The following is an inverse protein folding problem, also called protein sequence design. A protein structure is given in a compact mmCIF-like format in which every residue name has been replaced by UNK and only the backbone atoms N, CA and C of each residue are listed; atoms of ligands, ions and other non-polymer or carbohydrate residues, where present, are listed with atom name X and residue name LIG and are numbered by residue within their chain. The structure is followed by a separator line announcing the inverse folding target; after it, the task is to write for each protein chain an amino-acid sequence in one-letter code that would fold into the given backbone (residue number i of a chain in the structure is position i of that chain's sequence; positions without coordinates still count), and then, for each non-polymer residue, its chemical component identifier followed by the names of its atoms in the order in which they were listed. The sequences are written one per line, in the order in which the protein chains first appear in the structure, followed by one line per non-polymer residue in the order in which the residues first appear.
data_IF_406098134209
#
_entry.id   IF_406098134209
#
_cell.length_a   1.000
_cell.length_b   1.000
_cell.length_c   1.000
_cell.angle_alpha   90.00
_cell.angle_beta   90.00
_cell.angle_gamma   90.00
#
_symmetry.space_group_name_H-M   'P 1'
#
loop_
_entity.id
_entity.type
_entity.pdbx_description
1 polymer ?
#
# COMPACT_ATOMS: atom_id res chain seq x y z
N UNK A 1 54.16 -7.05 19.63
CA UNK A 1 53.66 -6.06 20.19
C UNK A 1 52.52 -6.22 19.04
N UNK A 2 51.09 -6.72 20.33
CA UNK A 2 49.67 -6.50 19.06
C UNK A 2 48.86 -5.78 19.35
N UNK A 3 48.48 -4.89 17.89
CA UNK A 3 48.14 -3.96 17.74
C UNK A 3 46.12 -4.70 17.75
N UNK A 4 45.63 -4.75 19.02
CA UNK A 4 44.60 -4.62 18.81
C UNK A 4 43.52 -4.05 18.63
N UNK A 5 42.70 -4.26 17.45
CA UNK A 5 41.98 -3.07 16.71
C UNK A 5 40.76 -2.60 18.09
N UNK A 6 40.50 -1.01 18.00
CA UNK A 6 40.40 -0.37 18.69
C UNK A 6 38.80 -0.23 18.81
N UNK A 7 37.98 -0.65 19.82
CA UNK A 7 36.96 -0.84 19.87
C UNK A 7 35.91 0.60 19.97
N UNK A 8 36.51 1.88 19.68
CA UNK A 8 35.60 2.69 19.32
C UNK A 8 35.34 2.62 17.73
N UNK A 9 36.10 1.66 16.65
CA UNK A 9 35.99 1.79 15.50
C UNK A 9 35.26 0.84 15.10
N UNK A 10 34.59 -0.29 16.07
CA UNK A 10 33.65 -0.85 16.12
C UNK A 10 32.11 -0.28 16.73
N UNK A 11 32.16 0.72 17.11
CA UNK A 11 31.48 1.75 17.78
C UNK A 11 30.77 2.84 16.96
N UNK A 12 31.65 2.95 16.26
CA UNK A 12 31.08 4.03 14.64
C UNK A 12 30.82 3.49 13.62
N UNK A 13 31.02 1.79 13.28
CA UNK A 13 29.87 0.74 12.88
C UNK A 13 28.13 0.89 13.17
N UNK A 14 28.44 0.75 14.31
CA UNK A 14 26.77 0.82 15.38
C UNK A 14 25.91 1.81 15.66
N UNK A 15 26.58 3.52 15.04
CA UNK A 15 25.87 4.63 15.58
C UNK A 15 24.89 5.01 13.85
N UNK A 16 23.64 4.41 13.74
CA UNK A 16 22.69 4.82 12.82
C UNK A 16 22.99 6.51 12.47
N UNK A 17 23.38 6.56 11.33
CA UNK A 17 23.66 7.86 10.94
C UNK A 17 24.19 8.85 9.56
N UNK A 18 24.94 7.91 9.19
CA UNK A 18 25.48 8.42 7.90
C UNK A 18 24.67 8.05 6.98
N UNK A 19 24.89 9.16 5.86
CA UNK A 19 24.06 8.71 4.64
C UNK A 19 25.23 7.16 3.79
N UNK A 20 24.69 6.53 3.26
CA UNK A 20 24.96 5.06 2.63
C UNK A 20 26.00 5.37 1.44
N UNK A 21 26.60 6.44 1.04
CA UNK A 21 27.80 7.32 -0.04
C UNK A 21 28.59 7.51 1.27
N UNK A 22 28.48 7.78 2.44
CA UNK A 22 29.85 7.70 3.40
C UNK A 22 30.42 6.09 3.70
N UNK A 23 29.41 5.21 3.72
CA UNK A 23 29.78 3.61 4.15
C UNK A 23 30.43 2.52 3.11
N UNK A 24 30.04 3.66 1.76
CA UNK A 24 30.96 3.05 0.72
C UNK A 24 32.42 3.45 0.34
N UNK A 25 32.35 4.70 0.75
CA UNK A 25 33.64 5.14 0.35
C UNK A 25 34.55 4.40 1.42
N UNK A 26 34.33 4.64 3.03
CA UNK A 26 34.98 3.63 3.79
C UNK A 26 35.45 2.35 4.08
N UNK A 27 34.44 1.44 3.11
CA UNK A 27 35.11 0.16 2.21
C UNK A 27 35.86 0.23 1.16
N UNK A 28 35.86 0.88 0.57
CA UNK A 28 36.78 1.09 -1.04
C UNK A 28 38.13 1.62 -0.01
N UNK A 29 38.06 2.48 0.84
CA UNK A 29 39.36 2.94 1.36
C UNK A 29 40.22 1.95 2.24
N UNK A 30 39.30 0.91 2.94
CA UNK A 30 39.79 0.26 3.60
C UNK A 30 40.23 -1.13 3.01
N UNK A 31 39.72 -1.42 1.81
CA UNK A 31 40.01 -2.35 0.85
C UNK A 31 41.46 -1.69 0.26
N UNK A 32 41.42 -0.86 0.24
CA UNK A 32 42.60 -0.21 -0.97
C UNK A 32 43.94 -0.33 0.13
N UNK A 33 44.13 0.31 1.72
CA UNK A 33 44.62 0.38 2.38
C UNK A 33 45.27 -1.26 2.92
N UNK A 34 44.38 -1.98 3.09
CA UNK A 34 44.40 -3.48 2.92
C UNK A 34 45.71 -4.10 2.40
N UNK A 35 45.04 -4.05 0.64
CA UNK A 35 45.80 -4.09 -0.50
C UNK A 35 47.24 -3.72 -0.35
N UNK A 36 47.00 -2.20 -0.28
CA UNK A 36 48.72 -1.51 0.27
C UNK A 36 49.66 -2.36 1.13
N UNK A 37 49.06 -2.61 2.29
CA UNK A 37 49.37 -3.66 3.22
C UNK A 37 50.13 -4.95 3.02
N UNK A 38 49.72 -5.88 1.80
CA UNK A 38 49.58 -7.13 1.55
C UNK A 38 50.56 -7.09 0.58
N UNK A 39 50.80 -6.38 -0.52
CA UNK A 39 51.81 -5.47 -1.25
C UNK A 39 53.19 -5.66 -0.41
N UNK A 40 52.94 -4.44 0.36
CA UNK A 40 54.27 -3.62 1.42
C UNK A 40 55.14 -5.10 2.13
N UNK A 41 53.93 -5.82 2.89
CA UNK A 41 54.23 -7.28 3.52
C UNK A 41 54.74 -8.31 2.58
N UNK A 42 54.27 -8.00 1.44
CA UNK A 42 55.22 -9.19 0.49
C UNK A 42 56.25 -9.08 -0.30
N UNK A 43 56.67 -7.53 -0.63
CA UNK A 43 57.57 -6.71 -0.75
C UNK A 43 59.00 -7.09 0.49
N UNK A 44 58.42 -7.07 1.97
CA UNK A 44 59.34 -7.20 2.75
C UNK A 44 59.61 -9.18 3.39
N UNK A 45 58.69 -9.85 3.24
CA UNK A 45 58.60 -11.62 3.64
C UNK A 45 60.54 -11.99 3.07
N UNK A 46 61.03 -12.73 3.96
CA UNK A 46 62.13 -13.43 3.87
C UNK A 46 62.02 -14.94 3.37
N UNK A 47 62.12 -15.46 2.30
CA UNK A 47 61.70 -16.41 1.11
C UNK A 47 61.58 -17.63 1.97
N UNK A 48 61.67 -18.02 3.12
CA UNK A 48 61.88 -19.01 4.29
C UNK A 48 60.82 -19.64 5.19
N UNK A 49 60.29 -18.57 5.13
CA UNK A 49 59.22 -19.00 6.15
C UNK A 49 57.84 -18.56 5.42
N UNK A 50 56.94 -18.93 4.34
CA UNK A 50 55.48 -18.40 3.93
C UNK A 50 54.43 -17.90 5.07
N UNK A 51 53.81 -17.44 5.98
CA UNK A 51 53.15 -17.71 7.04
C UNK A 51 52.11 -17.44 5.65
N UNK A 52 50.55 -18.39 6.49
CA UNK A 52 49.81 -19.65 5.49
C UNK A 52 48.78 -17.94 5.35
N UNK A 53 49.09 -18.07 3.63
CA UNK A 53 47.62 -17.31 2.81
C UNK A 53 46.34 -17.72 2.94
N UNK A 54 46.15 -18.95 3.00
CA UNK A 54 44.87 -19.00 3.54
C UNK A 54 44.11 -18.19 4.76
N UNK A 55 44.67 -17.80 6.03
CA UNK A 55 43.79 -16.93 7.03
C UNK A 55 43.50 -15.73 5.83
N UNK A 56 44.38 -14.87 5.37
CA UNK A 56 44.20 -13.48 4.53
C UNK A 56 43.28 -13.58 3.80
N UNK A 57 43.29 -14.90 2.96
CA UNK A 57 42.29 -14.97 1.91
C UNK A 57 41.20 -15.43 2.34
N UNK A 58 40.79 -16.11 3.38
CA UNK A 58 39.53 -16.35 3.92
C UNK A 58 39.09 -15.35 4.82
N UNK A 59 39.66 -14.16 5.23
CA UNK A 59 39.08 -13.08 5.35
C UNK A 59 38.73 -11.96 4.69
N UNK A 60 39.89 -12.22 3.66
CA UNK A 60 39.36 -11.28 1.97
C UNK A 60 37.98 -11.73 1.94
N UNK A 61 37.47 -13.25 1.58
CA UNK A 61 36.58 -13.82 1.02
C UNK A 61 35.75 -13.41 2.21
N UNK A 62 35.09 -13.16 3.35
CA UNK A 62 34.89 -12.78 4.08
C UNK A 62 34.23 -11.34 4.18
N UNK A 63 35.26 -10.20 3.79
CA UNK A 63 34.67 -9.00 3.53
C UNK A 63 34.05 -9.06 2.12
N UNK A 64 34.55 -9.88 0.90
CA UNK A 64 33.75 -9.98 -0.31
C UNK A 64 32.52 -10.52 -0.17
N UNK A 65 32.14 -11.28 0.60
CA UNK A 65 30.58 -11.61 0.86
C UNK A 65 29.26 -10.49 1.63
N UNK A 66 30.36 -10.03 2.99
CA UNK A 66 29.80 -8.77 3.39
C UNK A 66 29.46 -7.98 2.62
N UNK A 67 30.89 -7.08 1.50
CA UNK A 67 30.21 -5.94 0.63
C UNK A 67 29.06 -7.40 -0.68
N UNK A 68 29.44 -8.21 -0.92
CA UNK A 68 28.17 -8.43 -1.48
C UNK A 68 26.69 -8.63 -1.44
N UNK A 69 26.76 -9.06 -0.15
CA UNK A 69 25.42 -8.63 0.78
C UNK A 69 25.11 -7.23 0.66
N UNK A 70 26.17 -6.47 0.92
CA UNK A 70 25.49 -4.93 1.16
C UNK A 70 25.09 -4.43 -0.11
N UNK A 71 26.01 -5.11 -1.31
CA UNK A 71 25.30 -4.51 -3.16
C UNK A 71 23.87 -5.06 -3.25
N UNK A 72 23.68 -6.70 -2.50
CA UNK A 72 22.15 -7.19 -2.48
C UNK A 72 21.53 -6.64 -2.12
N UNK A 73 21.69 -6.17 -0.87
CA UNK A 73 20.35 -5.53 0.17
C UNK A 73 20.23 -3.88 -0.77
N UNK A 74 21.17 -3.31 -1.15
CA UNK A 74 20.83 -1.89 -2.00
C UNK A 74 20.04 -2.33 -3.66
N UNK A 75 20.38 -3.20 -4.15
CA UNK A 75 19.99 -3.99 -5.34
C UNK A 75 18.62 -3.98 -4.92
N UNK A 76 18.16 -4.63 -3.91
CA UNK A 76 16.60 -4.81 -3.33
C UNK A 76 15.75 -3.79 -2.29
N UNK A 77 16.64 -2.50 -2.31
CA UNK A 77 16.10 -1.32 -1.92
C UNK A 77 15.79 -0.69 -3.16
N UNK A 78 16.35 -0.59 -4.59
CA UNK A 78 16.29 0.08 -5.74
C UNK A 78 15.19 -0.76 -6.22
N UNK A 79 14.80 -2.06 -6.22
CA UNK A 79 13.63 -2.66 -6.98
C UNK A 79 12.44 -2.12 -6.20
N UNK A 80 12.56 -2.27 -4.47
CA UNK A 80 11.41 -1.21 -3.85
C UNK A 80 11.18 -0.03 -3.95
N UNK A 81 11.61 0.75 -4.68
CA UNK A 81 11.45 2.26 -4.85
C UNK A 81 11.55 2.00 -6.43
N UNK A 82 11.47 0.95 -7.13
CA UNK A 82 10.79 0.88 -8.72
C UNK A 82 9.53 0.38 -8.58
N UNK A 83 9.25 -0.46 -7.47
CA UNK A 83 7.70 -0.99 -7.83
C UNK A 83 6.89 0.04 -7.33
N UNK A 84 7.23 0.88 -5.32
CA UNK A 84 6.72 1.79 -5.35
C UNK A 84 6.08 3.04 -6.37
N UNK A 85 7.14 3.56 -7.24
CA UNK A 85 6.94 4.31 -8.33
C UNK A 85 5.92 4.09 -9.50
N UNK A 86 5.73 2.69 -10.01
CA UNK A 86 4.73 1.90 -10.63
C UNK A 86 3.84 1.79 -10.13
N UNK A 87 3.72 1.55 -8.57
CA UNK A 87 2.09 2.09 -7.92
C UNK A 87 1.70 3.03 -8.38
N UNK A 88 2.48 4.39 -7.79
CA UNK A 88 2.20 5.81 -7.85
C UNK A 88 1.62 6.36 -9.32
N UNK A 89 2.13 5.52 -9.99
CA UNK A 89 2.00 5.60 -11.43
C UNK A 89 0.59 5.03 -11.94
N UNK A 90 0.05 3.77 -11.22
CA UNK A 90 -1.27 3.26 -11.62
C UNK A 90 -2.56 4.05 -11.05
N UNK A 91 -1.81 4.67 -9.14
CA UNK A 91 -2.77 5.47 -8.65
C UNK A 91 -3.51 6.43 -9.33
N UNK A 92 -1.90 7.45 -9.46
CA UNK A 92 -2.09 9.03 -10.45
C UNK A 92 -3.15 8.59 -11.85
N UNK A 93 -3.26 7.03 -12.24
CA UNK A 93 -4.30 6.68 -13.38
C UNK A 93 -5.74 6.82 -12.81
N UNK A 94 -6.21 7.00 -11.52
CA UNK A 94 -7.36 6.64 -11.02
C UNK A 94 -7.85 8.30 -10.90
N UNK A 95 -6.65 9.10 -10.66
CA UNK A 95 -7.44 10.66 -10.02
C UNK A 95 -8.54 10.61 -11.22
N UNK A 96 -9.54 11.59 -10.51
CA UNK A 96 -11.07 11.86 -11.12
C UNK A 96 -11.84 10.52 -11.69
N UNK A 97 -11.65 9.28 -11.52
CA UNK A 97 -12.07 8.34 -11.84
C UNK A 97 -12.98 8.45 -10.43
N UNK A 98 -14.47 7.76 -10.67
CA UNK A 98 -15.06 7.20 -9.50
C UNK A 98 -14.85 5.85 -9.44
N UNK A 99 -14.41 5.36 -7.71
CA UNK A 99 -14.67 3.99 -7.04
C UNK A 99 -15.43 3.72 -6.11
N UNK A 100 -15.12 2.73 -6.19
CA UNK A 100 -16.09 1.97 -5.07
C UNK A 100 -15.25 1.00 -4.32
N UNK A 101 -15.30 1.43 -2.53
CA UNK A 101 -14.70 1.92 -1.64
C UNK A 101 -15.47 0.93 -0.72
N UNK A 102 -15.41 -0.10 0.44
CA UNK A 102 -15.41 0.10 1.20
C UNK A 102 -16.20 1.03 2.71
N UNK A 103 -17.58 0.48 2.96
CA UNK A 103 -18.67 2.01 2.64
C UNK A 103 -19.89 1.61 3.14
N UNK A 104 -20.92 2.45 3.53
CA UNK A 104 -22.64 2.69 2.92
C UNK A 104 -23.14 3.81 3.02
N UNK A 105 -22.88 4.51 2.56
CA UNK A 105 -23.01 6.23 2.22
C UNK A 105 -23.48 6.28 0.84
N UNK A 106 -24.83 7.18 0.43
CA UNK A 106 -25.22 7.43 -0.50
C UNK A 106 -25.25 8.98 -0.68
N UNK A 107 -24.83 9.96 -1.96
CA UNK A 107 -25.29 11.00 -1.54
C UNK A 107 -26.72 11.22 -2.49
N UNK A 108 -27.52 12.29 -2.25
CA UNK A 108 -28.48 12.65 -3.43
C UNK A 108 -28.49 14.06 -3.58
N UNK A 109 -28.29 14.71 -4.62
CA UNK A 109 -28.77 15.94 -5.31
C UNK A 109 -29.64 16.02 -5.88
N UNK A 110 -30.34 17.57 -6.52
CA UNK A 110 -31.08 17.54 -7.31
C UNK A 110 -30.10 18.90 -8.69
N UNK A 111 -30.09 18.41 -9.29
CA UNK A 111 -29.59 18.84 -11.07
C UNK A 111 -30.41 20.08 -10.96
N UNK A 112 -29.75 21.28 -11.46
CA UNK A 112 -30.85 21.96 -12.26
C UNK A 112 -31.60 21.21 -13.27
N UNK A 113 -32.84 21.34 -12.89
CA UNK A 113 -34.02 21.01 -13.87
C UNK A 113 -35.00 20.03 -12.78
N UNK A 114 -34.02 19.97 -11.53
CA UNK A 114 -34.99 18.83 -10.99
C UNK A 114 -34.70 17.78 -10.97
N UNK A 115 -33.80 16.98 -11.50
CA UNK A 115 -33.14 16.03 -11.65
C UNK A 115 -32.59 15.31 -10.69
N UNK A 116 -32.87 14.00 -10.20
CA UNK A 116 -32.69 13.44 -8.78
C UNK A 116 -31.12 12.97 -9.46
N UNK A 117 -30.18 12.97 -8.72
CA UNK A 117 -28.94 12.04 -8.49
C UNK A 117 -28.08 11.66 -7.54
N UNK A 118 -27.74 10.41 -7.46
CA UNK A 118 -27.62 9.55 -6.45
C UNK A 118 -26.14 9.03 -7.05
N UNK A 119 -25.41 9.01 -5.96
CA UNK A 119 -24.08 8.40 -5.67
C UNK A 119 -24.09 6.97 -6.14
N UNK A 120 -23.24 6.16 -6.89
CA UNK A 120 -23.72 4.75 -6.62
C UNK A 120 -23.13 4.27 -5.38
N UNK A 121 -23.78 2.67 -5.01
CA UNK A 121 -23.27 2.30 -4.08
C UNK A 121 -22.92 0.53 -4.69
N UNK A 122 -22.47 0.11 -3.98
CA UNK A 122 -22.09 -1.79 -4.19
C UNK A 122 -22.21 -2.55 -3.04
N UNK A 123 -22.22 -3.79 -3.38
CA UNK A 123 -21.68 -5.28 -2.32
C UNK A 123 -20.66 -5.83 -3.36
N UNK A 124 -19.93 -6.32 -1.99
CA UNK A 124 -19.10 -8.10 -2.25
C UNK A 124 -19.50 -9.15 -1.97
N UNK A 125 -19.99 -9.81 -2.31
CA UNK A 125 -20.78 -11.09 -1.60
C UNK A 125 -19.22 -12.22 -1.85
N UNK A 126 -19.05 -12.84 -0.89
CA UNK A 126 -18.05 -14.35 -0.93
C UNK A 126 -18.51 -14.81 -1.70
N UNK A 127 -20.35 -15.42 -1.80
CA UNK A 127 -21.19 -16.58 -2.61
C UNK A 127 -22.54 -15.92 -3.15
N UNK A 128 -23.14 -16.57 -3.59
CA UNK A 128 -24.08 -16.34 -4.68
C UNK A 128 -25.04 -15.67 -3.40
N UNK A 129 -26.50 -14.70 -3.84
CA UNK A 129 -27.52 -14.60 -3.07
C UNK A 129 -28.94 -14.55 -4.05
N UNK A 130 -29.71 -15.47 -3.39
CA UNK A 130 -31.08 -15.55 -4.32
C UNK A 130 -31.61 -14.35 -3.84
N UNK A 131 -31.64 -13.66 -2.89
CA UNK A 131 -32.32 -12.49 -2.07
C UNK A 131 -31.57 -11.52 -1.78
N UNK A 132 -31.25 -10.06 -2.33
CA UNK A 132 -30.70 -9.19 -1.52
C UNK A 132 -31.92 -8.31 -1.17
N UNK A 133 -31.93 -7.48 0.07
CA UNK A 133 -32.59 -6.19 0.14
C UNK A 133 -32.09 -5.10 0.71
N UNK A 134 -32.39 -4.06 0.15
CA UNK A 134 -31.75 -2.52 0.33
C UNK A 134 -32.54 -2.06 1.33
N UNK A 135 -32.10 -1.55 2.12
CA UNK A 135 -33.05 -0.13 3.02
C UNK A 135 -31.90 1.06 3.03
N UNK A 136 -32.40 2.00 2.90
CA UNK A 136 -32.03 3.00 3.19
C UNK A 136 -32.54 4.14 3.92
N UNK A 137 -31.56 4.43 4.91
CA UNK A 137 -31.95 5.26 6.34
C UNK A 137 -31.42 6.40 6.03
N UNK A 138 -31.96 7.75 6.56
CA UNK A 138 -31.49 9.71 6.33
C UNK A 138 -30.85 9.39 7.87
N UNK A 139 -30.12 10.47 8.12
CA UNK A 139 -29.33 10.69 9.14
C UNK A 139 -29.98 10.63 10.46
N UNK A 140 -31.36 10.51 10.64
CA UNK A 140 -32.26 10.42 12.18
C UNK A 140 -32.23 8.74 12.40
N UNK A 141 -31.62 8.40 11.30
CA UNK A 141 -32.22 6.54 11.01
C UNK A 141 -33.52 6.04 10.60
N UNK A 142 -34.24 7.21 10.18
CA UNK A 142 -35.67 6.81 9.47
C UNK A 142 -35.35 6.00 8.38
N UNK A 143 -36.30 5.19 7.99
CA UNK A 143 -36.28 4.46 6.70
C UNK A 143 -36.79 5.02 5.55
N UNK A 144 -36.29 5.47 4.48
CA UNK A 144 -36.59 6.11 3.66
C UNK A 144 -36.82 5.36 2.59
N UNK A 145 -36.28 4.76 1.95
CA UNK A 145 -36.69 3.56 1.02
C UNK A 145 -36.38 2.44 1.75
N UNK A 146 -36.94 1.33 1.17
CA UNK A 146 -36.50 0.01 1.42
C UNK A 146 -37.13 -1.04 -0.06
N UNK A 147 -36.40 -1.81 -1.11
CA UNK A 147 -36.94 -2.12 -1.67
C UNK A 147 -36.23 -3.80 -2.49
N UNK A 148 -36.15 -4.77 -3.19
CA UNK A 148 -35.93 -6.29 -3.42
C UNK A 148 -34.72 -5.61 -4.48
N UNK A 149 -33.62 -6.16 -4.69
CA UNK A 149 -33.02 -6.42 -6.03
C UNK A 149 -33.00 -8.27 -6.41
N UNK A 150 -33.61 -8.75 -5.66
CA UNK A 150 -33.66 -10.19 -6.00
C UNK A 150 -32.31 -10.82 -5.94
N UNK A 151 -31.82 -11.47 -6.90
CA UNK A 151 -30.61 -12.71 -6.74
C UNK A 151 -29.50 -11.83 -7.35
N UNK A 152 -28.19 -12.15 -6.63
CA UNK A 152 -27.22 -11.32 -7.38
C UNK A 152 -25.78 -12.44 -7.06
N UNK A 153 -25.38 -12.27 -7.90
CA UNK A 153 -24.03 -13.31 -8.16
C UNK A 153 -22.84 -12.71 -7.24
N UNK A 154 -22.00 -13.83 -6.94
CA UNK A 154 -20.58 -14.05 -5.96
C UNK A 154 -19.86 -12.64 -7.03
N UNK A 155 -19.21 -11.74 -6.03
CA UNK A 155 -18.46 -11.21 -6.47
C UNK A 155 -18.55 -9.24 -6.40
N UNK A 156 -18.31 -8.65 -7.08
CA UNK A 156 -18.58 -7.36 -6.58
C UNK A 156 -19.56 -6.73 -7.68
N UNK A 157 -20.84 -5.89 -7.30
CA UNK A 157 -22.10 -5.20 -8.12
C UNK A 157 -22.41 -4.29 -7.60
N UNK A 158 -22.53 -3.17 -8.25
CA UNK A 158 -22.93 -2.05 -8.38
C UNK A 158 -24.35 -1.38 -8.71
N UNK A 159 -25.13 -0.86 -7.53
CA UNK A 159 -26.30 -0.51 -7.88
C UNK A 159 -26.65 1.30 -7.56
N UNK A 160 -27.88 1.54 -8.13
CA UNK A 160 -28.24 3.12 -7.69
C UNK A 160 -29.34 3.61 -6.93
N UNK A 161 -29.83 4.00 -6.51
CA UNK A 161 -31.06 3.78 -5.77
C UNK A 161 -31.75 5.31 -6.89
N UNK A 162 -32.98 5.17 -6.91
CA UNK A 162 -33.79 6.17 -8.07
C UNK A 162 -33.78 7.54 -7.40
N UNK A 163 -33.63 7.41 -5.90
CA UNK A 163 -33.69 8.92 -5.22
C UNK A 163 -35.22 8.93 -4.32
N UNK A 164 -36.31 7.87 -4.78
CA UNK A 164 -37.59 8.00 -4.42
C UNK A 164 -37.68 7.65 -2.88
N UNK A 165 -38.60 7.72 -2.10
CA UNK A 165 -39.13 7.23 -0.60
C UNK A 165 -39.66 6.05 -0.76
N UNK A 166 -40.46 5.22 -0.14
CA UNK A 166 -41.03 4.50 0.03
C UNK A 166 -42.80 4.60 -0.43
N UNK A 167 -43.49 6.43 -0.43
CA UNK A 167 -44.26 6.73 -0.89
C UNK A 167 -44.36 7.04 -2.35
N UNK A 168 -43.20 7.05 -3.35
CA UNK A 168 -43.03 7.40 -4.21
C UNK A 168 -42.73 8.87 -4.49
N UNK A 169 -42.18 9.57 -3.58
CA UNK A 169 -41.68 11.24 -3.70
C UNK A 169 -40.75 11.23 -3.54
N UNK A 170 -40.01 12.36 -4.37
CA UNK A 170 -38.19 12.63 -4.20
C UNK A 170 -37.84 12.61 -2.69
N UNK A 171 -37.02 12.16 -2.55
CA UNK A 171 -36.20 12.42 -1.25
C UNK A 171 -35.58 13.46 -1.16
N UNK A 172 -35.40 14.08 -0.07
CA UNK A 172 -34.57 15.29 0.30
C UNK A 172 -33.25 15.01 -0.22
N UNK A 173 -32.70 16.41 -0.68
CA UNK A 173 -31.02 16.36 -0.77
C UNK A 173 -30.49 16.58 0.59
N UNK A 174 -29.07 15.42 0.55
CA UNK A 174 -28.55 15.10 1.46
C UNK A 174 -27.61 14.08 1.07
N UNK A 175 -26.90 13.24 2.74
CA UNK A 175 -26.54 12.05 2.99
C UNK A 175 -27.43 11.00 3.75
N UNK A 176 -27.31 9.79 3.07
CA UNK A 176 -27.73 8.70 3.19
C UNK A 176 -26.99 7.04 3.93
N UNK A 177 -27.75 6.65 4.33
CA UNK A 177 -27.07 5.67 4.62
C UNK A 177 -27.73 4.03 4.30
N UNK A 178 -26.77 3.13 3.96
CA UNK A 178 -27.66 1.74 3.21
C UNK A 178 -27.32 0.92 4.10
N UNK A 179 -28.19 -0.04 4.30
CA UNK A 179 -28.05 -0.87 4.71
C UNK A 179 -28.29 -2.28 4.03
N UNK A 180 -28.17 -3.77 3.63
CA UNK A 180 -27.83 -4.26 2.85
C UNK A 180 -28.16 -5.60 3.82
N UNK A 181 -29.26 -5.95 3.24
CA UNK A 181 -29.12 -7.76 3.98
C UNK A 181 -28.95 -9.20 2.54
N UNK A 182 -28.68 -10.09 3.00
CA UNK A 182 -28.54 -11.02 1.41
C UNK A 182 -28.85 -12.62 2.11
N UNK A 183 -29.34 -13.20 1.22
CA UNK A 183 -30.04 -14.84 2.00
C UNK A 183 -29.14 -15.53 0.63
N UNK A 184 -29.32 -16.72 0.87
CA UNK A 184 -28.98 -17.81 0.30
C UNK A 184 -30.02 -18.94 0.50
N UNK A 185 -31.11 -19.13 0.16
CA UNK A 185 -32.40 -19.74 0.38
C UNK A 185 -33.14 -19.04 1.87
N UNK A 186 -33.24 -19.70 2.88
CA UNK A 186 -33.28 -19.54 4.65
C UNK A 186 -31.80 -18.58 5.27
N UNK A 187 -30.60 -18.60 4.97
CA UNK A 187 -29.94 -18.26 5.55
C UNK A 187 -29.02 -17.03 4.92
N UNK A 188 -29.33 -16.21 6.00
CA UNK A 188 -28.38 -14.83 5.98
C UNK A 188 -26.49 -15.54 5.48
N UNK A 189 -26.47 -14.09 4.91
CA UNK A 189 -24.82 -14.44 4.11
C UNK A 189 -24.32 -13.21 4.10
N UNK A 190 -22.52 -13.09 4.39
CA UNK A 190 -21.94 -11.73 4.77
C UNK A 190 -22.57 -10.77 3.94
N UNK A 191 -22.35 -9.60 3.93
CA UNK A 191 -21.97 -8.59 2.57
C UNK A 191 -21.27 -7.31 3.51
N UNK A 192 -20.32 -6.84 2.56
CA UNK A 192 -19.63 -6.28 2.55
C UNK A 192 -19.96 -5.14 1.54
N UNK A 193 -20.60 -4.31 1.99
CA UNK A 193 -21.40 -2.59 1.53
C UNK A 193 -20.04 -1.62 1.15
N UNK A 194 -20.51 -1.37 0.12
CA UNK A 194 -19.47 -0.71 -1.03
C UNK A 194 -20.12 1.10 -1.09
N UNK A 195 -19.77 1.75 -1.38
CA UNK A 195 -20.11 3.33 -1.43
C UNK A 195 -19.01 4.13 -2.53
N UNK A 196 -19.63 4.49 -3.22
CA UNK A 196 -19.05 5.73 -4.19
C UNK A 196 -17.68 6.28 -3.94
N UNK A 197 -16.98 6.89 -4.17
CA UNK A 197 -16.08 8.19 -4.21
C UNK A 197 -15.13 8.34 -5.10
N UNK A 198 -15.23 9.81 -5.35
CA UNK A 198 -13.98 10.61 -6.43
C UNK A 198 -12.50 10.57 -5.74
N UNK A 199 -11.84 10.07 -6.44
CA UNK A 199 -10.29 10.01 -6.39
C UNK A 199 -9.99 11.94 -6.33
N UNK A 200 -9.49 11.94 -6.22
CA UNK A 200 -9.34 13.48 -6.09
C UNK A 200 -7.24 13.78 -5.62
N UNK A 201 -7.15 12.71 -5.24
CA UNK A 201 -5.54 12.26 -5.85
C UNK A 201 -4.51 11.61 -5.18
N UNK A 202 -3.57 11.55 -5.20
CA UNK A 202 -2.43 10.48 -4.86
C UNK A 202 -2.19 10.45 -3.91
N UNK A 203 -1.72 10.70 -2.29
CA UNK A 203 -0.74 11.06 -1.45
C UNK A 203 0.56 9.91 -0.69
N UNK A 204 1.70 9.91 -0.70
CA UNK A 204 3.02 9.21 0.00
C UNK A 204 2.23 9.09 1.55
N UNK A 205 1.88 7.52 2.28
CA UNK A 205 1.61 7.77 3.29
C UNK A 205 2.81 7.37 3.90
N UNK A 206 3.57 6.99 3.59
CA UNK A 206 5.57 7.28 4.44
C UNK A 206 6.24 7.16 3.58
N UNK A 207 7.67 7.47 3.72
CA UNK A 207 8.62 7.64 3.65
C UNK A 207 9.40 6.26 2.71
N UNK A 208 8.81 5.41 2.85
CA UNK A 208 8.75 3.88 2.25
C UNK A 208 7.98 3.32 1.71
N UNK A 209 7.23 4.59 0.51
CA UNK A 209 6.71 4.47 -0.68
C UNK A 209 5.32 3.90 -0.94
N UNK A 210 4.36 3.34 0.23
CA UNK A 210 3.51 3.30 0.44
C UNK A 210 2.24 4.22 0.01
N UNK A 211 1.46 4.33 -0.43
CA UNK A 211 0.30 5.48 -1.80
C UNK A 211 -0.59 4.93 -0.99
N UNK A 212 -1.22 5.88 -0.61
CA UNK A 212 -2.84 6.41 -0.40
C UNK A 212 -3.80 7.19 -1.57
N UNK A 213 -4.78 6.66 -1.50
CA UNK A 213 -5.88 7.66 -2.78
C UNK A 213 -6.61 8.24 -1.74
N UNK A 214 -6.45 9.96 -2.27
CA UNK A 214 -7.17 10.82 -1.45
C UNK A 214 -8.65 10.83 -2.07
N UNK A 215 -9.74 10.37 -1.32
CA UNK A 215 -11.74 10.50 -1.44
C UNK A 215 -11.82 11.64 -0.93
N UNK A 216 -10.86 12.44 -0.76
CA UNK A 216 -11.98 14.05 -0.11
C UNK A 216 -12.33 14.48 1.71
N UNK A 217 -12.63 15.12 2.25
CA UNK A 217 -12.45 15.06 2.98
C UNK A 217 -13.23 14.15 4.08
N UNK A 218 -14.98 13.78 2.97
CA UNK A 218 -15.62 13.10 3.87
C UNK A 218 -14.96 11.45 4.00
N UNK A 219 -14.41 10.97 2.89
CA UNK A 219 -13.91 9.78 2.82
C UNK A 219 -12.52 9.47 2.95
N UNK A 220 -11.54 10.56 3.65
CA UNK A 220 -9.84 10.51 3.79
C UNK A 220 -9.08 9.91 2.65
N UNK A 221 -8.14 9.09 3.05
CA UNK A 221 -7.44 8.18 2.26
C UNK A 221 -7.91 7.11 2.74
N UNK A 222 -7.80 5.96 1.59
CA UNK A 222 -7.67 4.39 1.16
C UNK A 222 -6.73 4.31 0.55
N UNK A 223 -6.31 2.99 1.00
CA UNK A 223 -5.32 1.85 0.02
C UNK A 223 -5.75 1.69 -1.08
N UNK A 224 -4.48 1.25 -2.38
CA UNK A 224 -5.24 1.00 -3.66
C UNK A 224 -5.94 -0.40 -3.49
N UNK A 225 -6.00 -1.07 -2.35
CA UNK A 225 -6.29 -2.61 -2.13
C UNK A 225 -7.77 -2.70 -1.93
N UNK A 226 -7.85 -0.96 -1.11
CA UNK A 226 -9.50 -1.31 -0.32
C UNK A 226 -10.44 -0.81 -1.67
N UNK A 227 -9.81 -0.36 -2.92
CA UNK A 227 -10.45 -0.50 -4.05
C UNK A 227 -10.93 -1.65 -4.46
N UNK A 228 -12.73 -1.67 -4.23
CA UNK A 228 -13.51 -3.02 -5.28
C UNK A 228 -13.83 -3.11 -6.56
N UNK A 229 -14.05 -1.73 -6.97
CA UNK A 229 -13.99 -1.69 -8.63
C UNK A 229 -13.83 -0.25 -8.57
N UNK A 230 -13.11 0.36 -10.28
CA UNK A 230 -13.32 1.27 -10.60
C UNK A 230 -14.82 1.85 -12.01
N UNK A 231 -15.13 3.09 -11.90
CA UNK A 231 -16.26 3.03 -12.41
C UNK A 231 -16.25 4.08 -13.84
#
# INVERSE_FOLDING_TARGET
MATTIDSSVLNSLNAGGASASQAKQQSGDLRDNFMTLLVTQLKNQDPLNPMDNSETTSQLAQINTVSGIEELNQSLKDITGQINAGQALQASGLIGQGVLVPGNRVLLNHAEGGEVNTTPFGIELAAPADNVKVTITNGAGEVVNRYDVGAVSTGVESFRWDGLTSDGQKAAEGAYQVSIEATQGDKAIGVDTLNYARVNGVTPVDDKGAFALDLGAIYGQVGLADIKQIL
#
